data_IF_417098199677
#
_entry.id   IF_417098199677
#
_cell.length_a   1.000
_cell.length_b   1.000
_cell.length_c   1.000
_cell.angle_alpha   90.00
_cell.angle_beta   90.00
_cell.angle_gamma   90.00
#
_symmetry.space_group_name_H-M   'P 1'
#
loop_
_entity.id
_entity.type
_entity.pdbx_description
1 polymer ?
#
# COMPACT_ATOMS: atom_id res chain seq x y z
N UNK A 1 0.17 1.86 -6.66
CA UNK A 1 0.32 2.66 -5.91
C UNK A 1 0.94 1.95 -4.50
N UNK A 2 2.49 2.34 -4.36
CA UNK A 2 3.08 1.82 -3.01
C UNK A 2 2.98 3.15 -2.14
N UNK A 3 2.86 2.59 -0.73
CA UNK A 3 2.70 2.78 0.61
C UNK A 3 3.22 2.57 1.73
N UNK A 4 3.70 1.14 1.81
CA UNK A 4 4.80 0.68 2.85
C UNK A 4 6.18 -0.30 1.56
N UNK A 5 6.90 -0.56 2.35
CA UNK A 5 7.77 -1.84 1.79
C UNK A 5 7.86 -2.88 3.05
N UNK A 6 7.24 -4.08 2.99
CA UNK A 6 7.51 -4.72 3.92
C UNK A 6 8.59 -6.02 2.93
N UNK A 7 9.05 -6.69 4.22
CA UNK A 7 10.28 -7.76 3.73
C UNK A 7 9.49 -9.33 3.24
N UNK A 8 8.08 -9.11 3.82
CA UNK A 8 7.04 -10.85 3.14
C UNK A 8 7.92 -11.94 4.07
N UNK A 9 8.63 -11.94 4.86
CA UNK A 9 9.75 -12.71 4.77
C UNK A 9 9.03 -14.15 5.88
N UNK A 10 9.45 -15.11 5.86
CA UNK A 10 8.77 -16.66 5.86
C UNK A 10 10.36 -17.62 6.43
N UNK A 11 11.34 -17.16 5.54
CA UNK A 11 12.47 -17.85 6.65
C UNK A 11 14.01 -17.34 6.00
N UNK A 12 15.21 -17.39 7.03
CA UNK A 12 16.61 -16.59 6.28
C UNK A 12 17.05 -16.87 4.87
N UNK A 13 16.85 -17.78 4.81
CA UNK A 13 17.72 -18.21 3.25
C UNK A 13 17.11 -17.82 1.78
N UNK A 14 15.23 -17.98 1.71
CA UNK A 14 14.73 -17.58 0.87
C UNK A 14 14.32 -16.48 0.67
N UNK A 15 13.05 -16.77 1.62
CA UNK A 15 12.22 -15.54 1.79
C UNK A 15 12.82 -14.82 3.29
N UNK A 16 13.73 -13.79 3.12
CA UNK A 16 14.61 -13.38 4.17
C UNK A 16 13.95 -11.90 4.59
N UNK A 17 14.72 -11.34 5.33
CA UNK A 17 14.54 -9.57 5.69
C UNK A 17 15.34 -8.72 5.05
N UNK A 18 15.84 -9.24 3.87
CA UNK A 18 16.55 -8.10 3.04
C UNK A 18 16.21 -7.52 1.91
N UNK A 19 15.52 -6.00 2.49
CA UNK A 19 15.03 -5.04 1.19
C UNK A 19 15.95 -3.88 0.34
N UNK A 20 17.22 -4.37 0.63
CA UNK A 20 18.09 -3.65 0.19
C UNK A 20 17.98 -3.36 -1.59
N UNK A 21 18.13 -4.71 -2.60
CA UNK A 21 17.02 -4.69 -3.75
C UNK A 21 16.03 -3.93 -3.97
N UNK A 22 15.20 -3.97 -3.04
CA UNK A 22 13.78 -3.19 -3.65
C UNK A 22 13.85 -1.56 -3.03
N UNK A 23 14.76 -1.38 -2.34
CA UNK A 23 15.16 0.35 -1.25
C UNK A 23 16.04 0.91 -2.67
N UNK A 24 16.90 0.29 -3.23
CA UNK A 24 17.56 0.76 -4.37
C UNK A 24 16.83 0.80 -5.73
N UNK A 25 15.67 -0.07 -6.21
CA UNK A 25 14.95 0.24 -7.25
C UNK A 25 14.06 1.04 -6.85
N UNK A 26 13.43 1.86 -5.71
CA UNK A 26 12.76 2.52 -5.33
C UNK A 26 13.52 4.07 -5.82
N UNK A 27 14.27 4.05 -5.15
CA UNK A 27 15.65 5.35 -4.95
C UNK A 27 15.02 5.80 -6.31
N UNK A 28 15.27 5.74 -7.34
CA UNK A 28 15.76 6.06 -8.80
C UNK A 28 13.71 6.42 -9.22
N UNK A 29 12.76 5.91 -8.92
CA UNK A 29 11.68 5.69 -9.14
C UNK A 29 10.31 7.23 -8.66
N UNK A 30 10.56 7.25 -7.16
CA UNK A 30 9.73 7.87 -6.36
C UNK A 30 10.75 9.47 -5.87
N UNK A 31 9.57 10.39 -5.40
CA UNK A 31 10.49 11.57 -5.35
C UNK A 31 11.37 11.23 -3.24
N UNK A 32 12.45 12.08 -3.11
CA UNK A 32 12.78 11.68 -1.68
C UNK A 32 11.88 11.25 -0.69
N UNK A 33 10.78 12.39 -0.49
CA UNK A 33 9.48 12.71 0.29
C UNK A 33 8.78 11.59 0.21
N UNK A 34 8.36 10.78 -0.79
CA UNK A 34 7.63 9.62 -1.01
C UNK A 34 8.45 8.53 -0.52
N UNK A 35 9.81 8.27 -0.55
CA UNK A 35 10.46 7.26 -0.23
C UNK A 35 10.53 7.17 1.50
N UNK A 36 11.01 8.43 2.13
CA UNK A 36 11.17 8.94 3.32
C UNK A 36 9.45 7.57 3.88
N UNK A 37 8.20 8.27 3.42
CA UNK A 37 7.05 7.98 3.75
C UNK A 37 6.56 6.16 3.43
N UNK A 38 7.30 5.76 2.40
CA UNK A 38 7.19 4.52 2.21
C UNK A 38 8.31 3.55 3.16
N UNK A 39 9.29 4.31 3.05
CA UNK A 39 10.16 3.64 3.90
C UNK A 39 10.01 3.50 5.73
N UNK A 40 9.33 4.39 5.99
CA UNK A 40 9.06 4.85 7.45
C UNK A 40 8.14 4.93 8.06
N UNK A 41 7.68 6.65 7.44
CA UNK A 41 6.69 6.80 7.98
C UNK A 41 4.73 6.15 8.05
N UNK A 42 4.95 5.38 7.14
CA UNK A 42 3.98 4.67 6.73
C UNK A 42 3.75 3.93 7.43
N UNK A 43 4.86 3.13 7.96
CA UNK A 43 5.03 1.87 8.43
C UNK A 43 4.61 2.42 10.23
N UNK A 44 5.31 3.83 11.42
CA UNK A 44 5.03 4.07 12.05
C UNK A 44 3.73 3.81 12.35
N UNK A 45 2.78 4.92 11.34
CA UNK A 45 1.08 5.56 11.44
C UNK A 45 0.72 4.27 11.66
N UNK A 46 0.99 2.84 10.90
CA UNK A 46 0.47 1.81 10.68
C UNK A 46 0.37 1.29 12.48
N UNK A 47 1.80 0.93 12.97
CA UNK A 47 1.91 0.81 14.01
C UNK A 47 1.07 1.39 15.12
N UNK A 48 0.94 2.55 14.92
CA UNK A 48 1.13 3.91 15.82
C UNK A 48 -0.96 3.70 16.00
N UNK A 49 -1.53 2.80 14.93
CA UNK A 49 -3.29 3.08 14.67
C UNK A 49 -3.62 4.24 13.92
N UNK A 50 -2.59 4.75 13.46
CA UNK A 50 -3.02 6.14 12.84
C UNK A 50 -3.35 6.03 10.92
N UNK A 51 -4.26 7.16 10.53
CA UNK A 51 -4.70 6.87 9.24
C UNK A 51 -3.60 7.85 8.40
N UNK A 52 -3.32 6.42 7.37
CA UNK A 52 -2.51 7.09 6.58
C UNK A 52 -2.45 8.67 5.04
N UNK A 53 -2.14 9.76 5.19
CA UNK A 53 -2.19 10.65 4.25
C UNK A 53 -2.16 9.86 2.71
N UNK A 54 -2.85 9.69 2.38
CA UNK A 54 -3.03 8.66 0.87
C UNK A 54 -3.28 9.07 0.02
N UNK A 55 -2.63 9.79 -1.11
CA UNK A 55 -3.19 10.80 -2.09
C UNK A 55 -3.39 9.67 -3.37
N UNK A 56 -5.10 9.35 -3.32
CA UNK A 56 -5.47 8.11 -4.41
C UNK A 56 -5.89 9.00 -5.82
N UNK A 57 -5.61 8.69 -6.62
CA UNK A 57 -5.59 9.23 -8.16
C UNK A 57 -7.14 8.93 -8.38
N UNK A 58 -7.90 10.05 -8.46
CA UNK A 58 -9.05 9.58 -8.77
C UNK A 58 -9.73 8.73 -9.68
N UNK A 59 -9.10 8.64 -10.72
CA UNK A 59 -9.19 8.06 -11.99
C UNK A 59 -8.98 6.10 -11.41
N UNK A 60 -8.86 5.93 -10.12
CA UNK A 60 -8.44 4.69 -9.98
C UNK A 60 -9.81 4.61 -8.91
N UNK A 61 -10.48 5.50 -8.31
CA UNK A 61 -11.60 5.42 -7.66
C UNK A 61 -12.66 5.08 -8.53
N UNK A 62 -12.35 3.37 -8.80
CA UNK A 62 -13.30 2.74 -9.03
C UNK A 62 -14.92 2.98 -8.38
N UNK A 63 -16.34 3.67 -8.86
CA UNK A 63 -17.14 3.97 -9.06
C UNK A 63 -17.88 3.05 -7.96
N UNK A 64 -17.92 3.32 -6.48
CA UNK A 64 -18.47 2.76 -5.22
C UNK A 64 -19.83 2.03 -6.30
N UNK A 65 -19.39 0.44 -6.66
CA UNK A 65 -20.32 -0.26 -6.99
C UNK A 65 -21.47 -0.30 -6.04
N UNK A 66 -22.49 0.83 -6.17
CA UNK A 66 -23.65 0.71 -5.12
C UNK A 66 -24.74 -0.65 -5.74
N UNK A 67 -24.43 -1.67 -6.15
CA UNK A 67 -25.06 -2.55 -7.13
C UNK A 67 -25.14 -3.82 -7.04
N UNK A 68 -24.92 -4.05 -5.68
CA UNK A 68 -25.20 -5.55 -5.54
C UNK A 68 -25.69 -6.25 -4.20
N UNK A 69 -27.14 -4.91 -3.60
CA UNK A 69 -27.50 -5.53 -2.58
C UNK A 69 -28.55 -6.81 -2.81
N UNK A 70 -28.71 -7.49 -2.24
CA UNK A 70 -29.05 -8.57 -2.72
C UNK A 70 -30.30 -8.52 -2.73
N UNK A 71 -31.21 -7.60 -2.15
CA UNK A 71 -32.85 -7.15 -2.62
C UNK A 71 -33.15 -6.40 -3.75
N UNK A 72 -32.14 -6.18 -4.52
CA UNK A 72 -31.74 -5.35 -5.96
C UNK A 72 -32.21 -6.81 -7.09
N UNK A 73 -31.62 -7.85 -7.02
CA UNK A 73 -31.66 -9.40 -7.71
C UNK A 73 -33.36 -10.14 -7.31
N UNK A 74 -34.18 -9.35 -6.19
CA UNK A 74 -35.60 -10.22 -6.17
C UNK A 74 -37.19 -9.48 -6.53
N UNK A 75 -36.17 -8.00 -6.69
CA UNK A 75 -37.52 -7.39 -7.10
C UNK A 75 -37.49 -6.24 -8.17
N UNK A 76 -36.08 -6.67 -8.69
CA UNK A 76 -36.01 -6.16 -10.66
C UNK A 76 -36.23 -7.28 -11.65
#
# INVERSE_FOLDING_TARGET
>A
MVHFLGTDAISIERRNTDTSSALKALKGKVAPEALERIVSVNSQAIIENRYLDVHVPKELCLPYDRSKSFLSRLFG
#
